data_IF_406368203826
#
_entry.id   IF_406368203826
#
_cell.length_a   1.000
_cell.length_b   1.000
_cell.length_c   1.000
_cell.angle_alpha   90.00
_cell.angle_beta   90.00
_cell.angle_gamma   90.00
#
_symmetry.space_group_name_H-M   'P 1'
#
loop_
_entity.id
_entity.type
_entity.pdbx_description
1 polymer ?
#
# COMPACT_ATOMS: atom_id res chain seq x y z
N UNK A 1 2.57 -60.32 35.27
CA UNK A 1 1.47 -60.26 34.18
C UNK A 1 0.23 -59.33 33.94
N UNK A 2 -0.02 -58.69 32.80
CA UNK A 2 -0.61 -57.48 33.24
C UNK A 2 0.52 -56.36 33.09
N UNK A 3 0.46 -55.87 31.58
CA UNK A 3 0.42 -54.78 30.94
C UNK A 3 -0.38 -53.41 30.76
N UNK A 4 -0.56 -52.04 31.11
CA UNK A 4 -1.18 -51.51 30.23
C UNK A 4 -0.59 -50.63 29.15
N UNK A 5 -1.50 -50.75 27.98
CA UNK A 5 -1.39 -49.68 26.74
C UNK A 5 -1.53 -48.40 27.01
N UNK A 6 -1.05 -47.38 26.95
CA UNK A 6 -0.81 -45.92 26.87
C UNK A 6 -1.61 -45.57 25.17
N UNK A 7 -2.82 -45.11 25.16
CA UNK A 7 -3.64 -44.78 24.00
C UNK A 7 -2.84 -43.43 23.17
N UNK A 8 -2.08 -43.37 22.19
CA UNK A 8 -1.80 -41.99 21.44
C UNK A 8 -3.01 -41.56 21.14
N UNK A 9 -3.31 -40.65 21.60
CA UNK A 9 -3.95 -39.22 21.19
C UNK A 9 -3.37 -38.85 20.18
N UNK A 10 -3.36 -38.62 19.08
CA UNK A 10 -3.20 -37.94 17.90
C UNK A 10 -4.13 -36.64 18.01
N UNK A 11 -3.59 -35.31 18.52
CA UNK A 11 -4.27 -34.18 18.40
C UNK A 11 -3.82 -33.72 17.06
N UNK A 12 -4.39 -33.93 15.83
CA UNK A 12 -4.23 -32.80 14.44
C UNK A 12 -5.04 -31.33 15.19
N UNK A 13 -3.93 -30.38 14.35
CA UNK A 13 -4.24 -29.48 15.15
C UNK A 13 -5.04 -28.43 13.99
N UNK A 14 -6.19 -28.17 13.94
CA UNK A 14 -6.80 -27.61 12.69
C UNK A 14 -6.51 -26.08 12.36
N UNK A 15 -5.60 -26.19 11.60
CA UNK A 15 -5.11 -24.23 11.08
C UNK A 15 -6.93 -23.71 10.67
N UNK A 16 -6.88 -22.57 11.69
CA UNK A 16 -7.64 -21.57 11.39
C UNK A 16 -7.30 -20.93 10.37
N UNK A 17 -7.86 -21.11 9.29
CA UNK A 17 -7.77 -19.77 8.38
C UNK A 17 -8.75 -18.38 8.60
N UNK A 18 -7.67 -17.49 9.59
CA UNK A 18 -7.69 -16.10 9.91
C UNK A 18 -8.02 -15.43 8.65
N UNK A 19 -8.99 -15.09 8.38
CA UNK A 19 -9.85 -14.48 7.17
C UNK A 19 -9.56 -12.81 6.96
N UNK A 20 -8.91 -12.01 6.69
CA UNK A 20 -8.28 -10.97 7.34
C UNK A 20 -9.42 -9.98 7.44
N UNK A 21 -9.38 -8.97 8.89
CA UNK A 21 -9.99 -8.34 9.07
C UNK A 21 -10.35 -7.05 8.65
N UNK A 22 -12.01 -6.71 8.31
CA UNK A 22 -11.92 -5.32 8.02
C UNK A 22 -12.44 -4.41 9.09
N UNK A 23 -12.17 -2.95 9.00
CA UNK A 23 -11.96 -2.56 10.13
C UNK A 23 -12.90 -1.21 9.13
N UNK A 24 -13.82 -1.05 10.08
CA UNK A 24 -14.84 0.88 9.75
C UNK A 24 -14.40 1.41 10.48
N UNK A 25 -13.60 2.65 9.67
CA UNK A 25 -12.90 3.71 10.59
C UNK A 25 -14.13 4.97 11.43
N UNK A 26 -15.08 4.92 9.91
CA UNK A 26 -15.75 5.72 10.57
C UNK A 26 -17.53 5.89 9.38
N UNK A 27 -18.03 6.55 9.46
CA UNK A 27 -19.76 6.11 8.68
C UNK A 27 -19.68 8.44 8.81
N UNK A 28 -20.34 8.67 7.54
CA UNK A 28 -20.58 9.92 7.73
C UNK A 28 -22.54 10.17 8.20
N UNK A 29 -22.52 11.32 8.88
CA UNK A 29 -24.35 11.46 9.14
C UNK A 29 -25.21 11.45 8.06
N UNK A 30 -26.04 10.24 8.66
CA UNK A 30 -27.60 10.08 8.10
C UNK A 30 -28.39 11.26 7.50
N UNK A 31 -28.29 12.15 7.20
CA UNK A 31 -29.16 13.40 7.56
C UNK A 31 -29.54 14.06 6.06
N UNK A 32 -28.38 13.25 5.18
CA UNK A 32 -28.62 13.00 3.51
C UNK A 32 -28.25 11.80 3.17
N UNK A 33 -28.69 11.63 2.30
CA UNK A 33 -28.16 9.79 1.49
C UNK A 33 -26.76 9.60 1.56
N UNK A 34 -26.14 10.14 1.91
CA UNK A 34 -24.38 10.34 1.85
C UNK A 34 -24.36 9.59 3.10
N UNK A 35 -24.21 8.16 3.15
CA UNK A 35 -23.18 7.78 3.79
C UNK A 35 -21.51 7.21 3.28
N UNK A 36 -20.63 8.22 3.62
CA UNK A 36 -19.76 7.12 3.69
C UNK A 36 -18.88 6.67 4.15
N UNK A 37 -18.34 5.24 3.77
CA UNK A 37 -18.28 4.46 4.86
C UNK A 37 -16.22 4.45 4.12
N UNK A 38 -16.01 4.60 5.48
CA UNK A 38 -14.45 4.17 5.53
C UNK A 38 -13.63 3.09 5.93
N UNK A 39 -13.09 2.07 5.44
CA UNK A 39 -12.88 0.80 5.78
C UNK A 39 -11.52 0.77 5.62
N UNK A 40 -11.05 -0.16 5.74
CA UNK A 40 -9.06 -0.60 5.91
C UNK A 40 -9.18 -1.67 6.61
N UNK A 41 -8.33 -2.60 5.58
CA UNK A 41 -8.02 -3.93 5.71
C UNK A 41 -6.85 -4.18 5.97
N UNK A 42 -6.51 -5.42 7.26
CA UNK A 42 -5.49 -5.84 7.53
C UNK A 42 -5.04 -6.90 6.32
N UNK A 43 -3.61 -6.99 6.36
CA UNK A 43 -3.18 -7.78 5.26
C UNK A 43 -3.28 -9.30 6.29
N UNK A 44 -3.50 -10.31 4.99
CA UNK A 44 -3.62 -11.68 5.51
C UNK A 44 -2.20 -12.39 5.97
N UNK A 45 -1.76 -13.39 6.23
CA UNK A 45 -0.36 -13.79 6.73
C UNK A 45 0.35 -14.20 5.34
N UNK A 46 -0.24 -14.36 4.38
CA UNK A 46 0.65 -14.47 2.87
C UNK A 46 0.73 -13.37 2.62
N UNK A 47 0.41 -11.97 2.25
CA UNK A 47 0.21 -10.65 2.64
C UNK A 47 1.11 -10.20 3.28
N UNK A 48 1.28 -10.59 4.36
CA UNK A 48 1.98 -9.81 4.95
C UNK A 48 3.16 -10.36 5.50
N UNK A 49 3.62 -11.77 4.73
CA UNK A 49 4.77 -12.33 4.73
C UNK A 49 5.79 -11.64 3.06
N UNK A 50 4.57 -11.45 1.73
CA UNK A 50 5.30 -10.99 0.77
C UNK A 50 5.58 -9.39 1.30
N UNK A 51 4.45 -8.76 1.41
CA UNK A 51 5.16 -7.22 2.11
C UNK A 51 6.41 -7.17 2.98
N UNK A 52 6.60 -7.92 3.90
CA UNK A 52 7.87 -8.19 4.70
C UNK A 52 9.34 -7.90 4.13
N UNK A 53 9.23 -9.53 2.83
CA UNK A 53 10.12 -10.03 1.34
C UNK A 53 10.79 -8.99 0.50
N UNK A 54 9.70 -7.69 0.20
CA UNK A 54 10.13 -6.84 -0.58
C UNK A 54 9.50 -5.50 0.10
N UNK A 55 9.39 -5.08 1.00
CA UNK A 55 9.54 -3.63 1.84
C UNK A 55 10.89 -2.96 1.97
N UNK A 56 11.90 -4.04 1.50
CA UNK A 56 13.23 -3.16 2.30
C UNK A 56 14.12 -3.49 1.32
N UNK A 57 14.82 -2.45 0.56
CA UNK A 57 15.55 -2.57 -0.59
C UNK A 57 17.43 -1.70 -0.05
N UNK A 58 18.28 -2.55 -0.96
CA UNK A 58 19.79 -2.06 -0.52
C UNK A 58 20.29 -0.94 -1.66
N UNK A 59 20.49 0.38 -1.96
CA UNK A 59 21.66 0.91 -2.44
C UNK A 59 22.74 0.93 -2.24
N UNK A 60 23.58 0.59 -3.13
CA UNK A 60 25.38 0.33 -3.29
C UNK A 60 25.89 1.40 -4.12
N UNK A 61 27.07 1.85 -3.02
CA UNK A 61 28.06 2.84 -4.34
C UNK A 61 26.89 3.94 -4.48
N UNK A 62 26.21 4.71 -3.37
CA UNK A 62 25.60 6.45 -3.18
C UNK A 62 25.85 6.31 -2.26
N UNK A 63 25.52 7.64 -1.69
CA UNK A 63 25.58 8.45 -0.25
C UNK A 63 24.37 8.62 0.31
N UNK A 64 23.62 8.56 1.33
CA UNK A 64 22.21 9.14 1.58
C UNK A 64 21.94 10.01 1.15
N UNK A 65 22.31 11.24 1.18
CA UNK A 65 22.10 12.42 -0.19
C UNK A 65 21.41 12.20 -1.31
N UNK A 66 22.99 11.26 -2.06
CA UNK A 66 22.56 10.53 -3.45
C UNK A 66 20.97 10.32 -3.25
N UNK A 67 20.85 8.74 -2.46
CA UNK A 67 19.67 8.25 -2.84
C UNK A 67 18.35 9.10 -2.31
N UNK A 68 18.36 10.20 -1.62
CA UNK A 68 17.13 10.98 -1.32
C UNK A 68 17.22 11.91 -2.53
N UNK A 69 18.06 11.96 -3.10
CA UNK A 69 17.73 13.26 -4.24
C UNK A 69 16.85 12.17 -5.42
N UNK A 70 17.51 10.92 -5.80
CA UNK A 70 17.02 10.38 -6.34
C UNK A 70 15.58 9.58 -6.39
N UNK A 71 15.26 9.61 -5.38
CA UNK A 71 14.33 9.10 -4.77
C UNK A 71 13.13 9.89 -5.25
N UNK A 72 13.32 11.56 -4.75
CA UNK A 72 12.28 12.36 -5.11
C UNK A 72 12.19 12.76 -6.23
N UNK A 73 13.64 12.68 -7.24
CA UNK A 73 13.54 13.03 -9.01
C UNK A 73 12.45 11.88 -9.51
N UNK A 74 12.63 10.13 -9.10
CA UNK A 74 12.22 9.30 -9.31
C UNK A 74 10.53 9.07 -9.02
N UNK A 75 10.11 9.45 -8.06
CA UNK A 75 8.99 9.91 -7.33
C UNK A 75 7.89 11.28 -8.53
N UNK A 76 8.74 11.80 -8.52
CA UNK A 76 8.05 13.33 -10.03
C UNK A 76 7.51 12.76 -10.93
N UNK A 77 9.11 11.99 -11.49
CA UNK A 77 8.70 11.42 -12.89
C UNK A 77 7.55 10.28 -12.73
N UNK A 78 7.16 9.37 -12.09
CA UNK A 78 6.61 8.45 -11.52
C UNK A 78 5.02 8.91 -11.21
N UNK A 79 4.68 10.32 -11.41
CA UNK A 79 3.41 11.27 -11.08
C UNK A 79 3.08 11.30 -9.20
N UNK A 80 3.96 11.10 -8.72
CA UNK A 80 3.73 11.63 -7.08
C UNK A 80 3.37 13.36 -7.99
N UNK A 81 2.67 13.65 -7.28
CA UNK A 81 2.40 15.25 -7.31
C UNK A 81 2.48 15.92 -5.99
N UNK A 82 2.22 15.19 -4.39
CA UNK A 82 2.69 15.93 -3.08
C UNK A 82 3.84 14.80 -2.94
N UNK A 83 5.19 15.88 -3.00
CA UNK A 83 6.07 14.95 -2.32
C UNK A 83 7.05 15.67 -0.92
N UNK A 84 7.10 15.52 -0.04
CA UNK A 84 8.06 16.23 0.92
C UNK A 84 8.76 15.25 1.72
N UNK A 85 10.31 15.60 0.92
CA UNK A 85 11.45 15.11 2.03
C UNK A 85 11.54 15.72 3.33
N UNK A 86 12.17 15.28 3.91
CA UNK A 86 12.85 15.34 5.47
C UNK A 86 14.34 15.13 5.87
N UNK A 87 15.10 15.60 4.89
CA UNK A 87 16.57 15.25 5.06
C UNK A 87 17.32 15.06 6.28
N UNK A 88 16.64 15.76 7.21
CA UNK A 88 17.23 14.90 8.79
C UNK A 88 16.85 13.80 9.31
N UNK A 89 15.78 13.51 8.55
CA UNK A 89 15.40 12.59 8.91
C UNK A 89 15.31 11.26 8.28
N UNK A 90 15.63 11.35 6.84
CA UNK A 90 15.85 10.83 5.59
C UNK A 90 14.86 9.85 5.14
N UNK A 91 13.83 10.63 5.18
CA UNK A 91 12.17 10.15 5.34
C UNK A 91 11.97 10.86 4.12
N UNK A 92 10.86 10.08 3.14
CA UNK A 92 10.16 10.99 2.04
C UNK A 92 8.85 10.55 2.25
N UNK A 93 8.12 11.42 2.11
CA UNK A 93 6.45 11.34 2.27
C UNK A 93 5.85 11.49 1.02
N UNK A 94 4.71 10.54 0.08
CA UNK A 94 4.72 11.03 -1.40
C UNK A 94 3.04 10.18 -1.44
N UNK A 95 2.34 11.33 -2.27
CA UNK A 95 0.94 11.25 -2.86
C UNK A 95 1.01 11.13 -3.72
N UNK A 96 0.11 9.81 -4.81
CA UNK A 96 -0.16 9.95 -5.78
C UNK A 96 -1.21 9.70 -6.14
N UNK A 97 -2.09 9.95 -7.01
CA UNK A 97 -3.35 10.33 -7.05
C UNK A 97 -4.30 9.73 -8.69
N UNK A 98 -4.66 8.84 -8.91
CA UNK A 98 -4.96 8.60 -10.36
C UNK A 98 -6.49 8.05 -10.14
N UNK A 99 -7.65 8.47 -11.18
CA UNK A 99 -8.21 7.87 -11.82
C UNK A 99 -8.82 6.77 -12.26
N UNK A 100 -9.13 5.99 -11.58
CA UNK A 100 -9.60 4.85 -12.23
C UNK A 100 -10.97 4.47 -13.45
N UNK A 101 -11.78 5.46 -13.85
CA UNK A 101 -12.57 5.77 -14.68
C UNK A 101 -12.46 6.79 -15.54
N UNK A 102 -12.40 7.24 -16.41
CA UNK A 102 -12.74 8.03 -17.35
C UNK A 102 -13.79 9.14 -17.58
N UNK A 103 -13.40 10.42 -16.97
CA UNK A 103 -14.89 11.61 -16.81
C UNK A 103 -16.01 11.02 -17.41
N UNK A 104 -16.05 10.92 -18.79
CA UNK A 104 -17.26 10.70 -19.78
C UNK A 104 -18.38 9.86 -19.17
N UNK A 105 -17.23 8.63 -18.40
CA UNK A 105 -18.01 7.24 -17.53
C UNK A 105 -18.81 7.90 -16.12
N UNK A 106 -17.68 8.66 -16.13
CA UNK A 106 -18.42 9.11 -14.86
C UNK A 106 -19.70 10.26 -14.63
N UNK A 107 -19.66 10.57 -15.74
CA UNK A 107 -21.05 11.60 -15.96
C UNK A 107 -22.11 10.89 -16.69
N UNK A 108 -21.79 9.94 -17.35
CA UNK A 108 -22.91 9.07 -18.13
C UNK A 108 -23.89 8.56 -16.86
N UNK A 109 -22.92 8.29 -15.92
CA UNK A 109 -22.96 6.98 -14.64
C UNK A 109 -23.69 8.04 -14.14
N UNK A 110 -23.52 9.57 -13.53
CA UNK A 110 -24.29 10.14 -12.71
C UNK A 110 -25.49 10.01 -13.35
N UNK A 111 -25.95 10.55 -14.71
CA UNK A 111 -26.99 10.75 -15.11
C UNK A 111 -27.85 9.14 -15.04
N UNK A 112 -27.51 8.36 -15.41
CA UNK A 112 -27.93 7.26 -15.00
C UNK A 112 -28.29 6.49 -13.19
N UNK A 113 -27.49 6.93 -12.42
CA UNK A 113 -27.81 7.17 -10.86
C UNK A 113 -29.40 7.79 -10.78
N UNK A 114 -29.42 8.87 -11.33
CA UNK A 114 -30.90 9.96 -11.00
C UNK A 114 -31.99 9.00 -11.16
N UNK A 115 -31.72 7.74 -12.43
CA UNK A 115 -33.23 6.80 -12.51
C UNK A 115 -32.87 5.57 -12.26
N UNK A 116 -32.13 4.96 -11.37
CA UNK A 116 -31.89 3.73 -11.17
C UNK A 116 -30.78 3.77 -10.06
N UNK A 117 -31.33 2.99 -8.89
CA UNK A 117 -30.12 2.49 -8.00
C UNK A 117 -29.29 2.28 -8.60
N UNK A 118 -27.70 2.71 -8.33
CA UNK A 118 -26.63 1.66 -8.56
C UNK A 118 -25.85 1.16 -7.52
N UNK A 119 -24.69 0.52 -7.38
CA UNK A 119 -23.48 0.20 -6.27
C UNK A 119 -22.65 1.25 -6.46
N UNK A 120 -21.90 1.09 -5.39
CA UNK A 120 -20.66 1.95 -5.86
C UNK A 120 -19.75 1.73 -6.71
N UNK A 121 -18.75 2.00 -8.18
CA UNK A 121 -18.25 1.34 -8.58
C UNK A 121 -16.76 2.67 -7.82
N UNK A 122 -15.73 1.87 -7.88
CA UNK A 122 -14.12 2.53 -8.03
C UNK A 122 -13.92 3.23 -9.04
N UNK A 123 -13.87 5.12 -8.45
CA UNK A 123 -13.51 5.74 -9.63
C UNK A 123 -12.30 6.50 -9.25
N UNK A 124 -11.50 6.67 -7.93
CA UNK A 124 -10.40 7.50 -7.83
C UNK A 124 -9.52 6.29 -7.08
N UNK A 125 -8.71 6.44 -7.26
CA UNK A 125 -7.34 6.14 -5.90
C UNK A 125 -5.97 6.61 -5.78
N UNK A 126 -6.24 6.66 -4.34
CA UNK A 126 -4.53 7.63 -3.94
C UNK A 126 -3.48 6.27 -3.67
N UNK A 127 -2.69 6.73 -3.63
CA UNK A 127 -1.18 5.38 -3.40
C UNK A 127 -0.38 6.63 -2.24
N UNK A 128 -0.30 6.51 -0.85
CA UNK A 128 0.50 7.05 -0.03
C UNK A 128 1.69 6.18 -0.65
N UNK A 129 3.25 6.78 -0.09
CA UNK A 129 4.44 6.48 -0.02
C UNK A 129 4.96 6.65 1.17
N UNK A 130 5.77 6.13 2.55
CA UNK A 130 6.76 6.32 2.93
C UNK A 130 7.65 5.47 2.77
N UNK A 131 8.96 6.41 2.82
CA UNK A 131 10.29 6.14 2.33
C UNK A 131 11.53 6.30 3.23
N UNK A 132 11.75 5.38 4.30
CA UNK A 132 12.98 5.48 4.93
C UNK A 132 14.08 4.84 4.61
N UNK A 133 15.24 5.81 4.77
CA UNK A 133 16.51 5.30 3.96
C UNK A 133 17.30 5.66 5.39
N UNK A 134 18.29 4.80 5.50
CA UNK A 134 19.29 4.45 6.43
C UNK A 134 20.88 4.15 6.08
N UNK A 135 21.18 4.52 6.44
CA UNK A 135 22.97 3.74 6.12
C UNK A 135 23.17 2.31 6.46
N UNK A 136 23.79 1.35 5.64
CA UNK A 136 24.01 0.10 6.10
C UNK A 136 25.31 0.10 6.63
N UNK A 137 25.60 -1.12 6.74
CA UNK A 137 26.76 -1.81 7.57
C UNK A 137 27.78 -1.47 6.86
N UNK A 138 27.66 -1.74 5.23
CA UNK A 138 29.25 -1.43 4.29
C UNK A 138 29.37 0.32 4.00
N UNK A 139 30.36 0.40 3.29
CA UNK A 139 30.63 2.05 3.10
C UNK A 139 29.88 2.02 1.81
N UNK A 140 29.22 3.70 1.69
CA UNK A 140 28.44 3.47 0.10
C UNK A 140 27.01 2.96 0.36
N UNK A 141 26.31 2.18 1.55
CA UNK A 141 25.03 1.29 1.53
C UNK A 141 24.36 2.72 2.10
N UNK A 142 23.04 2.19 1.51
CA UNK A 142 22.52 2.60 1.82
C UNK A 142 21.05 1.54 2.48
N UNK A 143 20.11 1.29 3.15
CA UNK A 143 19.18 0.44 3.38
C UNK A 143 17.72 1.55 3.39
N UNK A 144 16.58 1.20 2.44
CA UNK A 144 15.26 1.55 2.46
C UNK A 144 14.54 0.93 2.71
N UNK A 145 13.46 1.61 3.68
CA UNK A 145 12.45 1.07 3.61
C UNK A 145 10.96 1.54 3.00
N UNK A 146 10.33 0.91 2.46
CA UNK A 146 8.92 1.21 1.82
C UNK A 146 8.07 0.80 2.26
N UNK A 147 7.16 2.05 2.23
CA UNK A 147 5.57 1.24 3.04
C UNK A 147 4.39 1.91 1.59
N UNK A 148 3.95 1.27 1.03
CA UNK A 148 3.06 1.83 0.11
C UNK A 148 1.47 1.15 0.66
N UNK A 149 0.39 2.54 0.49
CA UNK A 149 -0.95 2.48 0.95
C UNK A 149 -1.82 3.13 0.14
N UNK A 150 -2.45 2.00 -0.40
CA UNK A 150 -3.44 2.54 -1.66
C UNK A 150 -4.87 2.54 -0.79
N UNK A 151 -5.65 3.88 -1.42
CA UNK A 151 -6.58 4.07 -1.02
C UNK A 151 -7.89 4.20 -2.29
N UNK A 152 -8.79 3.34 -2.19
CA UNK A 152 -9.60 3.57 -3.52
C UNK A 152 -10.76 3.64 -2.79
N UNK A 153 -11.48 4.91 -3.71
CA UNK A 153 -12.74 5.52 -3.69
C UNK A 153 -13.67 5.22 -4.41
N UNK A 154 -14.72 5.00 -4.18
CA UNK A 154 -16.05 4.82 -5.02
C UNK A 154 -16.85 6.03 -5.40
N UNK A 155 -17.89 5.90 -6.47
CA UNK A 155 -18.93 7.16 -6.61
C UNK A 155 -19.91 7.65 -5.64
N UNK A 156 -20.04 6.54 -4.69
CA UNK A 156 -20.55 6.58 -3.40
C UNK A 156 -20.29 7.57 -2.21
N UNK A 157 -18.94 7.73 -2.55
CA UNK A 157 -17.83 8.61 -1.48
C UNK A 157 -17.37 7.72 -0.54
N UNK A 158 -17.33 6.23 -0.95
CA UNK A 158 -16.74 4.92 0.45
C UNK A 158 -15.44 4.78 -0.47
N UNK A 159 -14.28 4.39 0.98
CA UNK A 159 -13.20 4.24 0.67
C UNK A 159 -12.89 3.29 1.43
N UNK A 160 -11.75 2.15 0.57
CA UNK A 160 -11.39 1.05 1.18
C UNK A 160 -9.94 1.69 1.33
N UNK A 161 -9.02 1.69 2.12
CA UNK A 161 -7.66 1.55 2.38
C UNK A 161 -7.08 0.61 2.42
N UNK A 162 -5.95 0.20 1.92
CA UNK A 162 -5.07 -1.37 2.18
C UNK A 162 -3.76 -0.93 2.39
N UNK A 163 -2.96 -1.43 2.67
CA UNK A 163 -1.17 -1.15 2.41
C UNK A 163 -1.04 -2.69 1.37
N UNK A 164 -0.33 -1.97 0.64
CA UNK A 164 0.22 -2.88 -0.73
C UNK A 164 1.20 -3.94 -0.36
N UNK A 165 1.07 -5.11 -1.23
CA UNK A 165 2.13 -6.30 -0.92
C UNK A 165 2.27 -6.75 -1.85
N UNK A 166 2.45 -6.45 -2.87
CA UNK A 166 2.54 -6.62 -4.38
C UNK A 166 4.34 -6.52 -4.81
N UNK A 167 4.68 -7.88 -5.04
CA UNK A 167 5.98 -7.64 -4.86
C UNK A 167 6.70 -6.67 -6.23
N UNK A 168 6.02 -6.36 -7.16
CA UNK A 168 6.43 -5.75 -8.56
C UNK A 168 5.88 -4.40 -8.07
N UNK A 169 5.03 -4.13 -7.80
CA UNK A 169 4.70 -2.38 -7.43
C UNK A 169 6.33 -2.03 -6.20
N UNK A 170 6.90 -2.72 -5.27
CA UNK A 170 8.27 -2.39 -4.81
C UNK A 170 9.68 -2.42 -5.86
N UNK A 171 9.10 -3.66 -6.70
CA UNK A 171 10.55 -3.97 -7.45
C UNK A 171 10.46 -2.83 -8.51
N UNK A 172 9.04 -1.92 -9.17
CA UNK A 172 8.93 -0.65 -9.73
C UNK A 172 9.86 0.48 -9.28
N UNK A 173 9.03 0.58 -7.76
CA UNK A 173 9.33 1.78 -7.04
C UNK A 173 11.18 1.65 -6.91
N UNK A 174 11.59 0.68 -6.75
CA UNK A 174 13.05 0.54 -5.94
C UNK A 174 13.81 0.62 -7.78
N UNK A 175 13.06 0.13 -8.96
CA UNK A 175 14.08 -0.01 -10.13
C UNK A 175 13.76 1.29 -10.78
N UNK A 176 13.35 2.16 -10.25
CA UNK A 176 12.83 3.80 -11.21
C UNK A 176 13.77 4.42 -10.06
N UNK A 177 14.44 4.44 -8.88
CA UNK A 177 15.17 5.04 -7.86
C UNK A 177 16.67 4.52 -8.40
N UNK A 178 17.02 3.52 -8.29
CA UNK A 178 18.07 2.75 -9.13
C UNK A 178 18.46 3.48 -10.70
N UNK A 179 17.38 3.49 -11.58
CA UNK A 179 17.38 4.57 -12.70
C UNK A 179 17.76 5.51 -12.61
N UNK A 180 17.33 6.51 -11.47
CA UNK A 180 17.36 8.24 -11.33
C UNK A 180 19.23 8.10 -10.68
N UNK A 181 19.50 7.20 -9.99
CA UNK A 181 20.16 6.92 -9.55
C UNK A 181 21.91 6.82 -10.57
N UNK A 182 21.31 6.03 -11.59
CA UNK A 182 22.66 5.81 -13.11
C UNK A 182 22.58 6.60 -13.89
N UNK A 183 21.37 7.57 -13.65
CA UNK A 183 21.32 8.67 -14.67
C UNK A 183 22.08 10.22 -14.37
N UNK A 184 22.56 9.91 -13.54
CA UNK A 184 23.04 10.92 -12.87
C UNK A 184 24.71 11.52 -12.99
#
# INVERSE_FOLDING_TARGET
MHSPLPALLLTLPLASYAHAAEQVQGQGGRILHYSSTQTRSDLDHEEQNRYRNHRDHQFNGASLAAVLQAAQSALHQHGYGQIEAEPDYHVIRALRHEQLVSRGRQVLRGILKLKLPMPGKPDHQSTELLLMLRPGSQPQQVLARARLETTVWDSNGNSHTKLDSDPDDYRQLYGHIDAALRGR
#
